data_IF_427093177147
#
_entry.id   IF_427093177147
#
_cell.length_a   1.000
_cell.length_b   1.000
_cell.length_c   1.000
_cell.angle_alpha   90.00
_cell.angle_beta   90.00
_cell.angle_gamma   90.00
#
_symmetry.space_group_name_H-M   'P 1'
#
loop_
_entity.id
_entity.type
_entity.pdbx_description
1 polymer ?
#
# COMPACT_ATOMS: atom_id res chain seq x y z
N UNK A 1 0.54 0.27 -28.83
CA UNK A 1 0.76 -0.26 -27.40
C UNK A 1 -0.35 -0.04 -26.09
N UNK A 2 -1.27 0.37 -26.93
CA UNK A 2 -2.26 0.60 -25.24
C UNK A 2 -3.42 -0.59 -25.29
N UNK A 3 -3.52 -1.32 -26.21
CA UNK A 3 -4.72 -2.65 -26.38
C UNK A 3 -3.66 -3.85 -26.81
N UNK A 4 -3.02 -4.17 -25.94
CA UNK A 4 -2.32 -5.17 -25.74
C UNK A 4 -2.89 -6.01 -24.20
N UNK A 5 -3.46 -7.57 -24.52
CA UNK A 5 -3.84 -8.16 -23.46
C UNK A 5 -2.97 -7.87 -22.34
N UNK A 6 -3.49 -8.29 -21.12
CA UNK A 6 -2.43 -7.90 -19.82
C UNK A 6 -1.49 -8.83 -19.54
N UNK A 7 -0.39 -8.41 -19.21
CA UNK A 7 0.90 -9.17 -19.40
C UNK A 7 1.37 -10.51 -18.07
N UNK A 8 0.67 -10.36 -17.03
CA UNK A 8 -0.29 -10.88 -16.15
C UNK A 8 -0.85 -12.11 -16.30
N UNK A 9 -2.16 -11.65 -17.20
CA UNK A 9 -3.30 -12.33 -17.67
C UNK A 9 -2.34 -13.62 -18.82
N UNK A 10 -1.86 -13.20 -19.50
CA UNK A 10 -1.08 -14.11 -20.63
C UNK A 10 0.39 -14.97 -20.17
N UNK A 11 0.57 -14.48 -18.63
CA UNK A 11 1.59 -15.13 -18.22
C UNK A 11 0.49 -16.21 -16.97
N UNK A 12 -0.39 -15.82 -16.35
CA UNK A 12 -1.45 -16.87 -16.27
C UNK A 12 -1.64 -18.10 -17.36
N UNK A 13 -2.23 -18.15 -18.26
CA UNK A 13 -1.73 -19.30 -19.23
C UNK A 13 -0.50 -19.92 -19.45
N UNK A 14 0.55 -19.42 -19.25
CA UNK A 14 1.79 -20.02 -19.40
C UNK A 14 2.82 -20.94 -18.23
N UNK A 15 1.76 -20.16 -16.98
CA UNK A 15 2.39 -20.71 -15.66
C UNK A 15 1.63 -22.14 -14.81
N UNK A 16 0.57 -22.23 -15.21
CA UNK A 16 -0.05 -23.09 -14.81
C UNK A 16 -0.01 -24.37 -15.16
N UNK A 17 0.26 -24.93 -14.02
CA UNK A 17 0.33 -26.37 -13.68
C UNK A 17 -1.03 -27.50 -14.26
N UNK A 18 -0.73 -28.66 -15.11
CA UNK A 18 -2.26 -29.27 -15.40
C UNK A 18 -2.96 -29.64 -14.79
N UNK A 19 -3.12 -29.35 -13.79
CA UNK A 19 -4.32 -29.93 -12.56
C UNK A 19 -4.84 -28.56 -12.01
N UNK A 20 -6.25 -28.87 -11.92
CA UNK A 20 -7.27 -28.12 -11.25
C UNK A 20 -7.20 -26.24 -10.77
N UNK A 21 -7.61 -25.86 -11.49
CA UNK A 21 -7.36 -24.51 -11.58
C UNK A 21 -8.19 -24.23 -9.88
N UNK A 22 -7.68 -22.76 -9.34
CA UNK A 22 -8.08 -22.65 -8.19
C UNK A 22 -9.62 -21.89 -8.41
N UNK A 23 -10.63 -23.13 -7.41
CA UNK A 23 -12.47 -22.43 -8.02
C UNK A 23 -12.51 -20.69 -6.81
N UNK A 24 -13.46 -20.31 -7.71
CA UNK A 24 -13.54 -18.74 -7.08
C UNK A 24 -14.19 -18.65 -5.70
N UNK A 25 -15.03 -19.47 -4.86
CA UNK A 25 -14.86 -19.17 -3.70
C UNK A 25 -13.45 -19.48 -2.74
N UNK A 26 -12.48 -20.20 -2.59
CA UNK A 26 -11.65 -20.36 -2.60
C UNK A 26 -10.01 -19.49 -2.60
N UNK A 27 -10.49 -19.23 -3.96
CA UNK A 27 -9.72 -17.53 -3.85
C UNK A 27 -10.20 -16.43 -2.78
N UNK A 28 -11.21 -16.04 -2.93
CA UNK A 28 -12.22 -14.87 -2.13
C UNK A 28 -12.39 -15.20 -0.93
N UNK A 29 -12.27 -16.31 -0.25
CA UNK A 29 -12.24 -16.66 0.81
C UNK A 29 -10.67 -17.00 1.56
N UNK A 30 -9.14 -17.07 0.86
CA UNK A 30 -7.97 -16.32 0.78
C UNK A 30 -7.73 -15.49 0.93
N UNK A 31 -8.71 -14.33 0.19
CA UNK A 31 -8.10 -13.17 -0.26
C UNK A 31 -9.33 -12.69 1.56
N UNK A 32 -9.92 -13.08 1.46
CA UNK A 32 -10.61 -12.25 3.13
C UNK A 32 -9.88 -12.62 4.53
N UNK A 33 -8.95 -14.12 4.55
CA UNK A 33 -8.50 -14.57 5.45
C UNK A 33 -7.55 -13.93 5.56
N UNK A 34 -6.54 -13.65 4.35
CA UNK A 34 -5.47 -12.96 4.34
C UNK A 34 -5.62 -11.59 4.73
N UNK A 35 -6.60 -10.83 4.40
CA UNK A 35 -7.35 -9.34 4.91
C UNK A 35 -7.45 -9.14 6.55
N UNK A 36 -8.03 -9.94 6.75
CA UNK A 36 -8.37 -10.02 8.20
C UNK A 36 -6.94 -10.53 9.01
N UNK A 37 -5.98 -11.67 8.96
CA UNK A 37 -4.50 -11.99 9.23
C UNK A 37 -4.17 -10.59 9.39
N UNK A 38 -3.70 -9.74 8.23
CA UNK A 38 -3.02 -8.95 8.15
C UNK A 38 -3.47 -7.60 8.96
N UNK A 39 -4.39 -7.32 9.44
CA UNK A 39 -5.05 -6.22 10.30
C UNK A 39 -5.19 -7.25 11.76
N UNK A 40 -5.67 -8.38 12.10
CA UNK A 40 -5.59 -9.16 13.27
C UNK A 40 -4.27 -9.38 13.67
N UNK A 41 -2.73 -9.56 13.18
CA UNK A 41 -1.78 -9.47 13.66
C UNK A 41 -1.13 -8.37 14.27
N UNK A 42 -1.68 -7.45 13.75
CA UNK A 42 -1.19 -5.66 14.06
C UNK A 42 -1.83 -6.00 15.58
N UNK A 43 -2.63 -6.34 16.02
CA UNK A 43 -2.79 -6.24 17.89
C UNK A 43 -2.51 -7.45 18.34
N UNK A 44 -2.18 -8.38 17.90
CA UNK A 44 -1.45 -9.53 18.44
C UNK A 44 -0.41 -9.61 19.57
N UNK A 45 0.78 -8.59 19.67
CA UNK A 45 1.11 -8.25 20.93
C UNK A 45 0.34 -8.04 22.17
N UNK A 46 -0.47 -7.49 21.84
CA UNK A 46 -1.39 -6.64 22.87
C UNK A 46 -2.47 -7.61 23.17
N UNK A 47 -3.26 -8.43 22.76
CA UNK A 47 -4.03 -8.85 23.24
C UNK A 47 -3.93 -10.77 23.05
N UNK A 48 -3.33 -10.96 22.39
CA UNK A 48 -2.70 -12.70 22.01
C UNK A 48 -1.51 -12.91 22.82
N UNK A 49 -0.22 -11.87 22.90
CA UNK A 49 1.12 -12.68 24.02
C UNK A 49 0.65 -11.61 25.03
N UNK A 50 0.31 -11.04 25.18
CA UNK A 50 -0.42 -10.22 26.59
C UNK A 50 1.10 -9.09 26.90
N UNK A 51 1.59 -8.56 25.94
CA UNK A 51 2.97 -8.10 25.98
C UNK A 51 2.63 -6.92 26.42
N UNK A 52 3.72 -6.00 27.56
CA UNK A 52 3.37 -4.84 28.47
C UNK A 52 3.00 -3.92 26.89
N UNK A 53 2.44 -2.57 27.45
CA UNK A 53 1.93 -1.50 26.63
C UNK A 53 3.56 -1.11 26.29
N UNK A 54 3.72 -0.64 24.90
CA UNK A 54 5.26 -0.19 24.79
C UNK A 54 5.51 0.96 25.14
N UNK A 55 6.82 0.82 25.86
CA UNK A 55 7.50 1.79 26.41
C UNK A 55 7.98 3.34 25.82
N UNK A 56 7.66 2.93 24.43
CA UNK A 56 8.21 4.36 23.32
C UNK A 56 7.28 4.28 22.25
N UNK A 57 7.11 5.21 21.19
CA UNK A 57 6.28 5.36 20.19
C UNK A 57 7.11 4.34 19.07
N UNK A 58 8.47 4.54 19.16
CA UNK A 58 9.34 3.62 18.50
C UNK A 58 9.14 2.37 18.33
N UNK A 59 9.10 1.83 19.59
CA UNK A 59 8.67 0.15 20.37
C UNK A 59 7.14 0.09 19.90
N UNK A 60 6.33 0.56 19.97
CA UNK A 60 5.28 0.95 19.24
C UNK A 60 5.03 0.29 17.72
N UNK A 61 5.94 1.04 17.29
CA UNK A 61 6.04 1.08 15.60
C UNK A 61 6.65 -0.04 15.37
N UNK A 62 7.60 -1.01 15.91
CA UNK A 62 8.72 -1.56 15.46
C UNK A 62 7.72 -3.38 15.73
N UNK A 63 7.12 -2.85 16.79
CA UNK A 63 6.33 -4.08 16.94
C UNK A 63 5.20 -4.24 15.84
N UNK A 64 4.31 -3.54 15.23
CA UNK A 64 3.72 -3.50 14.42
C UNK A 64 4.52 -3.85 12.85
N UNK A 65 5.48 -3.05 12.83
CA UNK A 65 6.29 -3.64 11.74
C UNK A 65 6.65 -5.12 11.87
N UNK A 66 7.05 -5.68 12.69
CA UNK A 66 7.16 -7.46 12.71
C UNK A 66 6.29 -7.95 12.44
N UNK A 67 4.95 -7.40 13.15
CA UNK A 67 4.01 -8.11 13.12
C UNK A 67 3.65 -8.32 11.48
N UNK A 68 3.45 -7.09 10.86
CA UNK A 68 2.78 -6.59 9.20
C UNK A 68 4.00 -7.98 8.50
N UNK A 69 4.98 -7.77 8.87
CA UNK A 69 6.40 -8.49 8.14
C UNK A 69 5.66 -10.26 8.04
N UNK A 70 5.51 -10.94 9.80
CA UNK A 70 5.14 -12.07 9.72
C UNK A 70 3.45 -12.19 8.57
N UNK A 71 2.75 -11.05 9.13
CA UNK A 71 1.77 -11.75 8.35
C UNK A 71 1.67 -11.65 6.60
N UNK A 72 3.07 -10.39 5.92
CA UNK A 72 2.79 -10.28 5.17
C UNK A 72 3.53 -11.93 3.85
N UNK A 73 4.85 -12.70 5.16
CA UNK A 73 5.64 -13.92 5.04
C UNK A 73 4.31 -15.27 4.68
N UNK A 74 3.48 -15.20 5.91
CA UNK A 74 2.27 -15.91 5.92
C UNK A 74 1.35 -16.03 4.64
N UNK A 75 1.23 -14.87 4.38
CA UNK A 75 0.28 -14.63 3.09
C UNK A 75 1.28 -15.00 1.67
N UNK A 76 2.49 -14.96 1.48
CA UNK A 76 3.20 -15.32 0.66
C UNK A 76 3.28 -16.87 0.53
N UNK A 77 2.99 -17.41 1.75
CA UNK A 77 3.45 -19.24 1.74
C UNK A 77 1.94 -19.82 1.59
N UNK A 78 0.88 -18.76 2.18
CA UNK A 78 -0.64 -19.44 1.76
C UNK A 78 -0.77 -19.20 0.37
N UNK A 79 -0.52 -18.04 -0.15
CA UNK A 79 -0.30 -18.16 -1.65
C UNK A 79 -0.21 -18.99 -2.61
N UNK A 80 1.30 -19.22 -2.35
CA UNK A 80 2.23 -20.46 -3.12
C UNK A 80 1.42 -21.84 -3.14
N UNK A 81 0.89 -21.91 -1.77
CA UNK A 81 0.32 -23.02 -1.79
C UNK A 81 -0.90 -23.52 -2.20
N UNK A 82 -1.42 -22.09 -2.89
CA UNK A 82 -2.64 -22.18 -3.01
C UNK A 82 -2.93 -22.42 -4.48
N UNK A 83 -1.91 -21.18 -4.59
CA UNK A 83 -2.07 -21.10 -6.57
C UNK A 83 -1.40 -22.65 -7.29
N UNK A 84 -1.97 -22.78 -8.56
CA UNK A 84 -1.90 -23.85 -9.17
C UNK A 84 -0.58 -23.70 -10.15
N UNK A 85 0.12 -23.42 -9.68
CA UNK A 85 1.99 -22.94 -10.47
C UNK A 85 2.85 -24.04 -9.81
N UNK A 86 3.96 -24.58 -10.58
CA UNK A 86 4.73 -25.06 -10.87
C UNK A 86 5.68 -24.67 -9.66
N UNK A 87 6.04 -25.71 -8.42
CA UNK A 87 6.85 -25.11 -7.59
C UNK A 87 9.10 -25.11 -8.43
N UNK A 88 8.63 -24.17 -9.37
CA UNK A 88 9.85 -23.53 -9.69
C UNK A 88 9.87 -22.23 -8.99
N UNK A 89 11.07 -21.58 -8.40
CA UNK A 89 11.30 -20.25 -8.10
C UNK A 89 10.83 -18.79 -8.91
N UNK A 90 11.50 -19.35 -10.42
CA UNK A 90 10.86 -18.44 -11.42
C UNK A 90 9.64 -18.22 -11.67
N UNK A 91 9.11 -19.37 -11.40
CA UNK A 91 6.97 -19.62 -11.63
C UNK A 91 6.34 -18.37 -10.61
N UNK A 92 7.12 -19.08 -9.26
CA UNK A 92 6.61 -18.48 -7.92
C UNK A 92 6.44 -16.91 -7.95
N UNK A 93 8.02 -16.38 -8.17
CA UNK A 93 8.46 -14.99 -8.22
C UNK A 93 7.77 -14.24 -8.91
N UNK A 94 7.60 -14.66 -10.71
CA UNK A 94 6.85 -14.28 -11.81
C UNK A 94 5.16 -14.02 -11.13
N UNK A 95 4.66 -15.08 -10.37
CA UNK A 95 3.13 -14.97 -10.28
C UNK A 95 2.74 -13.67 -8.90
N UNK A 96 3.73 -13.16 -8.40
CA UNK A 96 4.09 -12.22 -7.49
C UNK A 96 4.42 -11.03 -7.53
N UNK A 97 4.85 -11.18 -9.53
CA UNK A 97 5.42 -9.48 -10.08
C UNK A 97 7.19 -9.37 -9.97
N UNK A 98 7.14 -10.06 -9.32
CA UNK A 98 9.09 -9.71 -8.86
C UNK A 98 9.63 -10.55 -9.85
N UNK A 99 10.36 -9.76 -10.90
CA UNK A 99 11.15 -9.98 -11.81
C UNK A 99 12.00 -8.97 -12.07
N UNK A 100 12.83 -9.17 -13.07
CA UNK A 100 14.57 -8.53 -13.55
C UNK A 100 14.00 -7.89 -14.55
N UNK A 101 13.57 -8.24 -15.46
CA UNK A 101 12.94 -7.59 -17.25
C UNK A 101 12.07 -6.43 -16.98
N UNK A 102 12.30 -5.55 -17.91
CA UNK A 102 11.73 -4.39 -18.25
C UNK A 102 11.25 -3.23 -16.97
N UNK A 103 12.23 -3.71 -15.33
CA UNK A 103 12.38 -3.32 -13.79
C UNK A 103 12.12 -1.50 -14.26
N UNK A 104 12.79 -0.88 -15.34
CA UNK A 104 12.78 0.27 -15.45
C UNK A 104 11.83 0.99 -15.82
N UNK A 105 10.84 0.48 -16.80
CA UNK A 105 10.11 0.82 -17.57
C UNK A 105 8.78 0.91 -16.46
N UNK A 106 8.75 -0.23 -15.68
CA UNK A 106 7.76 -0.85 -14.45
C UNK A 106 8.21 0.33 -12.92
N UNK A 107 9.26 1.32 -13.09
CA UNK A 107 9.16 2.20 -12.41
C UNK A 107 9.29 3.64 -12.74
N UNK A 108 9.60 3.79 -13.96
CA UNK A 108 9.31 5.56 -14.44
C UNK A 108 7.73 5.27 -14.80
N UNK A 109 7.48 4.76 -15.71
CA UNK A 109 5.75 5.00 -16.35
C UNK A 109 4.98 4.92 -15.16
N UNK A 110 5.00 3.98 -14.34
CA UNK A 110 4.01 4.43 -12.91
C UNK A 110 4.06 5.63 -12.43
N UNK A 111 5.07 5.86 -11.89
CA UNK A 111 6.01 7.38 -11.40
C UNK A 111 5.20 8.71 -12.14
N UNK A 112 5.72 8.21 -13.55
CA UNK A 112 5.04 9.70 -14.53
C UNK A 112 3.65 9.87 -14.07
N UNK A 113 3.06 8.76 -14.38
CA UNK A 113 1.78 8.49 -14.17
C UNK A 113 1.01 9.03 -12.99
N UNK A 114 1.44 8.10 -12.00
CA UNK A 114 0.72 8.88 -10.40
C UNK A 114 1.23 10.52 -10.47
N UNK A 115 2.11 10.75 -11.07
CA UNK A 115 2.52 12.28 -10.77
C UNK A 115 2.05 12.93 -11.53
N UNK A 116 1.61 12.45 -12.82
CA UNK A 116 0.36 13.46 -13.09
C UNK A 116 -1.04 13.79 -12.84
N UNK A 117 -1.30 12.75 -12.49
CA UNK A 117 -2.63 12.84 -11.66
C UNK A 117 -2.57 13.40 -10.23
N UNK A 118 -1.21 13.95 -9.54
CA UNK A 118 -1.00 14.83 -8.60
C UNK A 118 -0.36 16.10 -9.16
N UNK A 119 -0.44 16.60 -10.66
CA UNK A 119 0.30 17.65 -11.08
C UNK A 119 0.06 18.97 -10.46
N UNK A 120 -0.94 19.27 -10.32
CA UNK A 120 -1.84 20.43 -9.35
C UNK A 120 -1.37 20.51 -7.58
N UNK A 121 -1.39 19.65 -6.99
CA UNK A 121 -0.25 19.59 -6.18
C UNK A 121 1.31 19.65 -6.20
N UNK A 122 2.03 18.82 -7.57
CA UNK A 122 3.10 18.95 -7.52
C UNK A 122 3.83 20.07 -7.80
N UNK A 123 2.56 20.85 -8.86
CA UNK A 123 3.10 22.59 -8.88
C UNK A 123 3.16 23.18 -7.73
N UNK A 124 2.15 23.45 -6.84
CA UNK A 124 2.08 23.99 -5.71
C UNK A 124 3.10 23.80 -4.84
N UNK A 125 4.00 22.37 -4.60
CA UNK A 125 4.91 21.99 -3.84
C UNK A 125 6.34 22.42 -4.27
N UNK A 126 6.26 22.34 -5.75
CA UNK A 126 7.43 23.13 -6.48
C UNK A 126 7.49 24.16 -6.33
N UNK A 127 6.18 25.19 -6.74
CA UNK A 127 6.41 26.70 -6.01
C UNK A 127 6.34 27.46 -4.68
N UNK A 128 5.97 26.78 -3.69
CA UNK A 128 6.49 26.40 -2.45
C UNK A 128 8.04 26.02 -2.07
N UNK A 129 8.78 25.38 -2.87
CA UNK A 129 10.10 25.26 -2.67
C UNK A 129 10.67 26.41 -3.52
N UNK A 130 10.20 26.90 -4.43
CA UNK A 130 11.20 28.04 -5.27
C UNK A 130 10.62 29.01 -4.51
N UNK A 131 9.81 28.89 -3.82
CA UNK A 131 9.50 30.59 -2.95
C UNK A 131 9.97 30.54 -1.43
N UNK A 132 10.62 29.66 -1.33
CA UNK A 132 10.78 29.45 -0.18
C UNK A 132 12.89 29.53 -0.45
N UNK A 133 13.21 29.05 -1.60
CA UNK A 133 14.41 28.90 -2.08
C UNK A 133 15.00 30.54 -2.29
N UNK A 134 13.89 31.57 -2.70
CA UNK A 134 13.65 32.79 -3.13
C UNK A 134 14.25 33.80 -1.44
N UNK A 135 13.68 33.29 -0.66
CA UNK A 135 13.69 33.84 0.85
C UNK A 135 15.21 33.49 1.52
N UNK A 136 15.40 31.91 1.19
CA UNK A 136 16.74 31.51 2.02
C UNK A 136 18.14 31.16 1.03
N UNK A 137 18.86 32.21 0.54
CA UNK A 137 20.09 31.97 -0.35
C UNK A 137 21.33 31.42 0.29
N UNK A 138 20.97 31.36 1.17
CA UNK A 138 23.11 30.38 2.20
C UNK A 138 22.64 29.15 2.89
N UNK A 139 21.74 28.45 2.54
CA UNK A 139 21.85 27.41 2.90
C UNK A 139 21.10 25.85 2.85
N UNK A 140 20.39 25.97 1.37
CA UNK A 140 19.85 25.26 1.11
C UNK A 140 19.94 23.86 0.64
N UNK A 141 21.12 23.30 -0.07
CA UNK A 141 22.28 22.09 -0.08
C UNK A 141 22.07 21.75 1.13
N UNK A 142 22.82 21.59 2.36
CA UNK A 142 22.99 21.38 3.27
C UNK A 142 21.55 21.19 4.32
N UNK A 143 20.20 21.80 4.33
CA UNK A 143 19.33 21.94 4.90
C UNK A 143 18.35 20.53 4.32
N UNK A 144 18.42 20.58 2.76
CA UNK A 144 18.12 19.64 2.01
C UNK A 144 18.41 18.04 2.71
N UNK A 145 19.85 18.12 2.73
CA UNK A 145 20.86 16.98 2.78
C UNK A 145 20.67 16.54 4.68
N UNK A 146 20.58 17.49 5.19
CA UNK A 146 19.92 17.33 6.42
C UNK A 146 18.41 16.80 6.89
N UNK A 147 17.52 17.07 6.19
CA UNK A 147 15.92 16.88 6.17
C UNK A 147 15.97 15.70 5.60
N UNK A 148 16.39 14.75 4.19
CA UNK A 148 17.38 13.43 4.23
C UNK A 148 17.39 12.60 4.95
N UNK A 149 18.97 13.19 5.69
CA UNK A 149 19.52 12.71 6.67
C UNK A 149 18.52 12.14 7.42
N UNK A 150 17.65 13.37 8.11
CA UNK A 150 16.73 13.32 9.44
C UNK A 150 15.56 12.17 9.00
N UNK A 151 15.18 12.27 8.04
CA UNK A 151 14.41 11.07 7.50
C UNK A 151 14.05 9.94 7.48
N UNK A 152 15.53 9.71 7.32
CA UNK A 152 16.57 8.45 7.33
C UNK A 152 16.57 7.52 8.66
N UNK A 153 16.61 8.63 9.80
CA UNK A 153 16.62 8.24 11.20
C UNK A 153 15.37 8.14 11.89
N UNK A 154 14.19 8.63 10.98
CA UNK A 154 12.53 8.98 11.69
C UNK A 154 11.79 7.51 11.34
N UNK A 155 11.83 6.94 12.06
CA UNK A 155 11.29 5.35 12.23
C UNK A 155 9.37 5.45 12.09
N UNK A 156 8.97 6.89 12.16
CA UNK A 156 7.60 7.03 11.80
C UNK A 156 7.67 7.61 10.07
N UNK A 157 8.88 7.92 9.65
CA UNK A 157 8.96 8.18 8.14
C UNK A 157 9.20 6.88 7.42
N UNK A 158 9.96 6.10 7.96
CA UNK A 158 10.13 4.81 7.44
C UNK A 158 8.72 3.40 7.35
N UNK A 159 7.96 3.68 7.99
CA UNK A 159 6.51 3.39 8.42
C UNK A 159 6.00 3.78 6.83
N UNK A 160 5.77 4.97 7.09
CA UNK A 160 4.94 5.61 6.17
C UNK A 160 4.96 5.33 4.59
N UNK A 161 6.76 5.91 4.52
CA UNK A 161 6.86 5.34 3.02
C UNK A 161 7.39 4.56 2.23
N UNK A 162 7.92 3.46 3.44
CA UNK A 162 8.72 2.02 3.08
C UNK A 162 8.18 0.91 3.40
N UNK A 163 8.11 0.58 4.78
CA UNK A 163 7.71 -0.49 5.48
C UNK A 163 5.91 -1.04 5.12
N UNK A 164 5.33 0.27 5.44
CA UNK A 164 3.66 -0.40 5.03
C UNK A 164 3.12 -0.14 3.36
N UNK A 165 3.88 0.53 2.76
CA UNK A 165 3.42 0.26 1.48
C UNK A 165 4.00 -1.46 0.51
N UNK A 166 5.55 -1.83 1.21
CA UNK A 166 5.63 -3.11 1.05
C UNK A 166 5.02 -3.91 1.30
N UNK A 167 4.28 -3.93 2.70
CA UNK A 167 4.12 -4.89 3.16
C UNK A 167 2.51 -5.05 2.66
N UNK A 168 1.64 -4.17 2.25
CA UNK A 168 0.67 -3.58 2.11
C UNK A 168 0.67 -4.01 0.86
N UNK A 169 1.62 -3.61 -0.74
CA UNK A 169 1.62 -4.31 -1.85
C UNK A 169 1.69 -5.66 -1.87
N UNK A 170 2.34 -6.49 -1.17
CA UNK A 170 3.08 -7.48 -0.82
C UNK A 170 1.63 -8.54 -0.50
N UNK A 171 0.77 -8.16 0.16
CA UNK A 171 -0.42 -8.53 0.61
C UNK A 171 -1.33 -8.39 -0.25
N UNK A 172 -1.98 -7.65 -0.38
CA UNK A 172 -3.59 -6.99 -1.44
C UNK A 172 -2.93 -7.32 -2.80
N UNK A 173 -1.42 -7.00 -3.42
CA UNK A 173 -1.44 -6.75 -4.93
C UNK A 173 -0.51 -8.51 -5.26
N UNK A 174 0.53 -8.52 -4.43
CA UNK A 174 1.31 -9.84 -5.28
C UNK A 174 0.31 -10.97 -4.87
N UNK A 175 0.04 -10.91 -3.18
CA UNK A 175 -1.04 -12.20 -2.78
C UNK A 175 -2.04 -12.61 -3.56
N UNK A 176 -2.71 -11.34 -3.31
CA UNK A 176 -4.72 -11.64 -3.50
C UNK A 176 -4.68 -11.67 -5.43
N UNK A 177 -4.43 -10.23 -5.83
CA UNK A 177 -4.75 -9.97 -7.24
C UNK A 177 -4.30 -11.29 -8.20
N UNK A 178 -3.29 -12.60 -7.72
CA UNK A 178 -2.99 -13.64 -8.60
C UNK A 178 -3.76 -14.58 -8.30
N UNK A 179 -3.93 -14.71 -7.12
CA UNK A 179 -5.17 -15.58 -6.55
C UNK A 179 -6.89 -15.48 -7.47
N UNK A 180 -6.99 -14.30 -7.38
CA UNK A 180 -7.74 -14.30 -8.20
C UNK A 180 -8.37 -14.12 -9.75
N UNK A 181 -7.16 -13.42 -10.34
CA UNK A 181 -6.83 -13.79 -11.73
C UNK A 181 -6.66 -15.70 -12.04
N UNK A 182 -5.93 -15.81 -11.21
CA UNK A 182 -5.95 -17.72 -11.55
C UNK A 182 -7.09 -18.16 -10.99
N UNK A 183 -7.90 -17.72 -10.36
CA UNK A 183 -9.75 -18.32 -10.42
C UNK A 183 -10.37 -17.88 -11.42
N UNK A 184 -10.20 -17.21 -12.40
CA UNK A 184 -11.16 -17.72 -13.51
C UNK A 184 -12.01 -15.92 -13.45
N UNK A 185 -11.57 -15.42 -12.35
CA UNK A 185 -12.13 -13.97 -12.65
C UNK A 185 -11.90 -12.68 -13.91
N UNK A 186 -12.37 -12.33 -14.44
CA UNK A 186 -12.31 -11.44 -15.59
C UNK A 186 -10.90 -10.65 -14.41
N UNK A 187 -10.18 -10.03 -15.91
CA UNK A 187 -9.35 -8.60 -15.34
C UNK A 187 -9.73 -7.41 -14.37
N UNK A 188 -10.65 -6.97 -15.30
CA UNK A 188 -10.96 -5.49 -14.58
C UNK A 188 -12.51 -6.27 -13.30
N UNK A 189 -12.69 -7.30 -13.52
CA UNK A 189 -13.37 -7.10 -11.86
C UNK A 189 -12.26 -8.16 -11.00
N UNK A 190 -11.31 -8.49 -11.36
CA UNK A 190 -10.32 -8.80 -10.07
C UNK A 190 -9.55 -7.40 -10.51
N UNK A 191 -9.01 -6.17 -10.72
CA UNK A 191 -8.72 -5.33 -10.68
C UNK A 191 -9.86 -4.18 -9.64
N UNK A 192 -11.12 -4.14 -9.37
CA UNK A 192 -12.00 -3.59 -9.05
C UNK A 192 -12.50 -4.32 -7.62
N UNK A 193 -12.15 -6.14 -7.33
CA UNK A 193 -12.57 -6.43 -6.77
C UNK A 193 -11.63 -6.51 -5.66
N UNK A 194 -10.03 -6.93 -5.84
CA UNK A 194 -9.13 -6.98 -5.10
C UNK A 194 -9.03 -5.43 -4.12
N UNK A 195 -9.16 -4.34 -4.33
CA UNK A 195 -9.05 -3.04 -3.26
C UNK A 195 -10.20 -3.27 -2.60
N UNK A 196 -10.97 -3.86 -2.86
CA UNK A 196 -12.45 -3.36 -1.56
C UNK A 196 -11.96 -4.64 -0.37
N UNK A 197 -11.33 -5.71 -0.62
CA UNK A 197 -10.20 -6.22 0.80
C UNK A 197 -9.07 -5.28 0.99
N UNK A 198 -8.24 -4.62 0.31
CA UNK A 198 -7.62 -3.39 0.76
C UNK A 198 -8.05 -2.41 1.88
N UNK A 199 -9.12 -1.90 1.56
CA UNK A 199 -10.32 -1.13 2.14
C UNK A 199 -10.68 -1.11 2.83
N UNK A 200 -11.30 -2.46 2.78
CA UNK A 200 -11.82 -3.22 4.16
C UNK A 200 -10.58 -3.46 5.31
N UNK A 201 -9.75 -3.60 5.15
CA UNK A 201 -8.36 -3.73 6.26
C UNK A 201 -8.03 -2.27 6.76
N UNK A 202 -8.17 -1.53 6.08
CA UNK A 202 -8.56 0.06 6.56
C UNK A 202 -8.98 0.25 7.67
N UNK A 203 -10.32 -0.67 7.74
CA UNK A 203 -11.96 0.00 8.52
C UNK A 203 -10.72 -0.09 10.11
N UNK A 204 -9.52 -0.79 10.03
CA UNK A 204 -9.41 -0.29 11.55
C UNK A 204 -8.42 0.97 12.32
N UNK A 205 -8.23 0.84 11.39
CA UNK A 205 -8.03 2.76 11.91
C UNK A 205 -9.23 3.48 11.78
N UNK A 206 -10.91 3.08 11.70
CA UNK A 206 -11.85 3.83 11.95
C UNK A 206 -11.73 3.65 13.56
N UNK A 207 -11.58 2.29 13.91
CA UNK A 207 -11.73 1.88 15.75
C UNK A 207 -10.97 2.81 16.43
N UNK A 208 -9.39 3.55 16.00
CA UNK A 208 -8.52 3.77 16.96
C UNK A 208 -9.15 5.65 16.12
N UNK A 209 -9.53 5.99 15.64
CA UNK A 209 -10.06 7.58 15.22
C UNK A 209 -11.63 7.96 16.15
N UNK A 210 -12.33 6.51 16.02
CA UNK A 210 -13.84 6.38 16.90
C UNK A 210 -13.62 6.87 18.54
N UNK A 211 -12.52 6.02 19.06
CA UNK A 211 -12.06 5.58 20.54
C UNK A 211 -11.43 6.99 21.29
N UNK A 212 -10.29 7.98 20.10
CA UNK A 212 -9.42 8.49 20.94
C UNK A 212 -9.58 9.91 20.71
N UNK A 213 -10.98 10.22 19.77
CA UNK A 213 -11.19 12.19 19.49
C UNK A 213 -12.67 11.81 19.50
N UNK A 214 -12.94 12.96 20.08
CA UNK A 214 -14.63 13.73 20.72
C UNK A 214 -14.39 14.34 18.97
N UNK A 215 -14.81 13.37 18.02
CA UNK A 215 -15.53 13.90 17.07
C UNK A 215 -17.04 13.76 16.59
N UNK A 216 -18.31 14.26 16.35
CA UNK A 216 -19.17 13.73 16.17
C UNK A 216 -19.60 12.55 15.34
N UNK A 217 -20.36 11.91 15.31
CA UNK A 217 -20.60 10.37 14.72
C UNK A 217 -20.54 10.61 13.01
N UNK A 218 -21.05 11.74 13.06
CA UNK A 218 -21.47 12.21 11.55
C UNK A 218 -20.13 12.61 10.69
N UNK A 219 -19.26 13.47 11.57
CA UNK A 219 -17.85 13.61 11.07
C UNK A 219 -17.43 12.73 10.66
N UNK A 220 -16.88 11.47 12.02
CA UNK A 220 -16.08 10.27 11.78
C UNK A 220 -16.33 9.44 10.94
N UNK A 221 -17.90 9.45 10.15
CA UNK A 221 -18.01 8.57 9.62
C UNK A 221 -17.93 8.40 8.20
N UNK A 222 -18.17 10.46 7.73
CA UNK A 222 -17.74 11.19 6.44
C UNK A 222 -16.60 10.89 6.33
N UNK A 223 -15.34 11.22 7.60
CA UNK A 223 -14.06 10.98 7.09
C UNK A 223 -13.41 9.74 6.87
N UNK A 224 -14.14 8.68 7.60
CA UNK A 224 -13.81 7.46 7.28
C UNK A 224 -14.38 7.17 5.89
N UNK A 225 -15.48 7.32 5.38
CA UNK A 225 -16.03 6.98 4.29
C UNK A 225 -15.36 7.28 2.97
N UNK A 226 -15.34 8.50 3.32
CA UNK A 226 -13.69 9.76 2.16
C UNK A 226 -12.59 8.56 1.95
N UNK A 227 -11.76 8.12 3.12
CA UNK A 227 -10.60 7.60 3.37
C UNK A 227 -10.91 6.35 3.22
N UNK A 228 -11.93 5.53 3.25
CA UNK A 228 -12.22 3.74 2.63
C UNK A 228 -12.39 4.09 0.80
N UNK A 229 -13.33 5.13 0.25
CA UNK A 229 -12.66 5.62 -1.10
C UNK A 229 -12.04 5.86 -1.98
N UNK A 230 -11.52 6.61 -1.04
CA UNK A 230 -9.92 7.24 -1.75
C UNK A 230 -9.05 5.35 -1.65
N UNK A 231 -9.20 4.87 -0.79
CA UNK A 231 -8.21 3.57 -0.32
C UNK A 231 -8.84 2.52 -1.86
N UNK A 232 -10.22 2.58 -1.96
CA UNK A 232 -10.34 1.67 -3.17
C UNK A 232 -9.99 2.42 -3.93
N UNK A 233 -9.84 3.43 -4.55
CA UNK A 233 -9.81 4.21 -6.62
C UNK A 233 -8.50 3.99 -6.04
N UNK A 234 -7.73 4.08 -4.91
CA UNK A 234 -6.28 4.06 -5.25
C UNK A 234 -5.96 2.52 -5.41
N UNK A 235 -6.30 1.77 -4.42
CA UNK A 235 -6.18 0.10 -4.70
C UNK A 235 -6.63 -0.65 -6.25
N UNK A 236 -7.58 0.05 -7.17
CA UNK A 236 -7.75 -0.29 -7.83
C UNK A 236 -6.82 0.05 -9.25
N UNK A 237 -6.46 1.51 -9.11
CA UNK A 237 -5.27 1.84 -9.87
C UNK A 237 -3.90 1.03 -9.71
N UNK A 238 -3.52 0.82 -8.29
CA UNK A 238 -2.65 -0.03 -7.93
C UNK A 238 -2.63 -1.45 -8.79
N UNK A 239 -3.70 -2.18 -8.76
CA UNK A 239 -3.63 -3.09 -9.25
C UNK A 239 -3.81 -3.29 -10.49
N UNK A 240 -4.60 -2.23 -11.35
CA UNK A 240 -3.98 -1.62 -12.86
C UNK A 240 -2.82 -1.26 -13.45
N UNK A 241 -2.41 -0.65 -12.19
CA UNK A 241 -0.47 -0.93 -12.88
C UNK A 241 0.30 -2.67 -13.13
N UNK A 242 -0.02 -2.91 -11.39
CA UNK A 242 0.25 -4.78 -11.38
C UNK A 242 0.25 -5.42 -12.56
N UNK A 243 -1.00 -5.44 -13.07
CA UNK A 243 -1.59 -6.29 -14.02
C UNK A 243 -1.00 -5.92 -15.43
N UNK A 244 -1.07 -4.47 -15.57
CA UNK A 244 -0.61 -3.98 -16.91
C UNK A 244 1.16 -3.88 -17.21
N UNK A 245 1.80 -4.11 -15.86
CA UNK A 245 3.43 -4.35 -16.21
C UNK A 245 4.00 -5.50 -15.89
N UNK A 246 3.10 -6.91 -14.76
CA UNK A 246 3.44 -7.22 -14.45
C UNK A 246 4.45 -7.41 -13.67
N UNK A 247 4.76 -6.27 -13.04
CA UNK A 247 5.56 -6.33 -11.81
C UNK A 247 5.20 -5.38 -10.33
N UNK A 248 5.27 -6.24 -9.15
CA UNK A 248 5.17 -5.17 -8.19
C UNK A 248 5.93 -3.99 -8.15
N UNK A 249 6.87 -3.71 -8.91
CA UNK A 249 7.59 -2.14 -8.50
C UNK A 249 6.47 -1.19 -9.00
N UNK A 250 5.53 -1.63 -9.41
CA UNK A 250 4.73 -0.64 -10.44
C UNK A 250 4.04 0.09 -9.55
N UNK A 251 2.50 -0.88 -8.66
CA UNK A 251 1.84 -0.25 -7.69
C UNK A 251 2.86 0.38 -6.26
N UNK A 252 4.05 -0.20 -5.83
CA UNK A 252 4.54 -0.28 -4.80
C UNK A 252 4.89 1.33 -5.23
N UNK A 253 5.76 1.82 -6.27
CA UNK A 253 6.49 3.41 -6.64
C UNK A 253 5.20 4.15 -6.57
N UNK A 254 4.22 4.16 -7.16
CA UNK A 254 3.07 4.53 -7.12
C UNK A 254 2.30 5.17 -5.55
N UNK A 255 2.22 3.81 -5.22
CA UNK A 255 2.26 3.87 -3.47
C UNK A 255 2.92 4.71 -2.48
N UNK A 256 4.31 4.52 -2.48
CA UNK A 256 5.33 5.38 -2.10
C UNK A 256 4.96 6.43 -2.10
N UNK A 257 4.99 7.19 -3.70
CA UNK A 257 4.70 8.57 -4.43
C UNK A 257 3.18 8.62 -3.52
N UNK A 258 2.41 8.49 -3.63
CA UNK A 258 1.15 8.87 -3.18
C UNK A 258 1.22 9.16 -1.63
N UNK A 259 1.99 8.11 -0.68
CA UNK A 259 1.87 8.38 0.32
C UNK A 259 2.88 9.79 0.76
N UNK A 260 3.65 9.84 0.21
CA UNK A 260 4.79 11.42 0.15
C UNK A 260 4.19 12.61 -0.11
N UNK A 261 3.03 12.51 -1.29
CA UNK A 261 2.50 13.48 -1.65
C UNK A 261 1.26 13.94 -0.75
N UNK A 262 0.70 12.53 0.13
CA UNK A 262 -0.22 13.04 0.94
C UNK A 262 -1.73 13.37 0.10
N UNK A 263 -2.94 13.46 0.39
CA UNK A 263 -3.88 13.05 0.20
C UNK A 263 -4.31 14.51 -0.41
N UNK A 264 -4.59 14.62 -2.29
CA UNK A 264 -4.68 15.99 -2.57
C UNK A 264 -5.13 16.44 -1.42
N UNK A 265 -5.08 18.24 -1.27
CA UNK A 265 -5.10 19.42 -0.71
C UNK A 265 -6.60 20.13 -0.90
N UNK A 266 -7.11 19.35 -1.74
CA UNK A 266 -9.32 19.42 -1.77
C UNK A 266 -9.64 19.53 -0.01
N UNK A 267 -9.52 18.75 1.28
CA UNK A 267 -9.07 18.69 2.70
C UNK A 267 -8.67 18.92 2.88
N UNK A 268 -7.83 20.45 3.41
CA UNK A 268 -6.32 20.06 4.08
C UNK A 268 -7.13 20.05 5.70
N UNK A 269 -6.47 19.52 5.90
CA UNK A 269 -6.41 19.53 7.73
C UNK A 269 -5.82 20.65 8.39
N UNK A 270 -7.17 21.43 8.93
CA UNK A 270 -6.59 22.77 9.72
C UNK A 270 -6.12 22.22 10.46
N UNK A 271 -4.29 22.82 10.04
CA UNK A 271 -3.33 22.86 10.73
C UNK A 271 -3.51 24.05 12.23
N UNK A 272 -3.48 23.88 13.02
CA UNK A 272 -4.21 24.84 14.35
C UNK A 272 -5.06 23.88 15.17
N UNK A 273 -4.84 23.83 16.17
CA UNK A 273 -4.24 24.94 17.26
C UNK A 273 -2.94 24.15 18.17
N UNK A 274 -1.57 24.44 18.35
CA UNK A 274 -1.12 24.99 19.66
C UNK A 274 -1.32 24.92 20.62
N UNK A 275 -2.10 24.57 21.13
CA UNK A 275 -2.33 24.82 22.80
C UNK A 275 -0.80 25.41 23.50
N UNK A 276 -1.25 27.18 23.44
CA UNK A 276 -0.12 27.64 24.43
C UNK A 276 -0.36 26.87 25.86
N UNK A 277 1.00 26.61 26.81
CA UNK A 277 0.41 25.95 27.98
C UNK A 277 -0.30 27.51 28.67
N UNK A 278 -1.11 27.62 29.46
CA UNK A 278 -1.73 28.44 30.15
C UNK A 278 -0.73 28.72 31.25
N UNK A 279 -0.66 29.67 31.69
CA UNK A 279 -0.04 30.39 32.78
C UNK A 279 -0.15 30.24 34.10
#
# INVERSE_FOLDING_TARGET
>A
MLMGTPLMAQQGEEVLGSDGGVSASVAVLACAAMAVLYVAILYAPTFILRLPPPVSYEAFVIRRFICATISSLLSLIATALILPIRWRMTDVFSAYGMRWDHVWQAFILPLSLTSLMYAGSFVKKILHVLDSHKEHQVEGGAVFMSKIASMGTNVSAWRNYIVAPVTEELVFRACMLPLLLCAGFKTYTAIFLCPIFFSLAHLNHMLEFYIHKDYSLLNASMAVAFQLGYTVVFGSYASFLFVRTGHLISPLVAHMFCNYMGIPAFFSRRRGTILKPKN
#
